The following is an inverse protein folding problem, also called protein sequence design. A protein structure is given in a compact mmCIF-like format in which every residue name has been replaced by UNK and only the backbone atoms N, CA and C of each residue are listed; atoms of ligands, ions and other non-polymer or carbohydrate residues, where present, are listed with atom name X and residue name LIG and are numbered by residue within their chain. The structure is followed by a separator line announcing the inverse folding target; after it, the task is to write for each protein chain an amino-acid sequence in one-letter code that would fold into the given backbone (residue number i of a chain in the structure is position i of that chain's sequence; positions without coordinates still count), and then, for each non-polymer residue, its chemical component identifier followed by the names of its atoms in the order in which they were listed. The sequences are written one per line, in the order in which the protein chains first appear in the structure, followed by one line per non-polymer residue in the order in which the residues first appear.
data_IF_157059270854
#
_entry.id   IF_157059270854
#
_cell.length_a   1.000
_cell.length_b   1.000
_cell.length_c   1.000
_cell.angle_alpha   90.00
_cell.angle_beta   90.00
_cell.angle_gamma   90.00
#
_symmetry.space_group_name_H-M   'P 1'
#
loop_
_entity.id
_entity.type
_entity.pdbx_description
1 polymer ?
#
# COMPACT_ATOMS: atom_id res chain seq x y z
N UNK A 1 -26.81 -1.65 6.45
CA UNK A 1 -24.78 -2.07 6.01
C UNK A 1 -25.29 -3.04 6.88
N UNK A 2 -24.53 -4.22 6.78
CA UNK A 2 -23.81 -5.56 7.31
C UNK A 2 -22.76 -4.92 8.62
N UNK A 3 -23.57 -5.55 9.52
CA UNK A 3 -22.46 -5.23 10.94
C UNK A 3 -21.17 -5.50 10.51
N UNK A 4 -20.54 -6.17 9.95
CA UNK A 4 -19.01 -6.09 10.04
C UNK A 4 -18.33 -5.25 9.12
N UNK A 5 -19.00 -4.26 8.14
CA UNK A 5 -18.89 -3.48 7.80
C UNK A 5 -18.48 -1.98 8.50
N UNK A 6 -19.69 -2.01 9.56
CA UNK A 6 -19.93 -0.89 10.60
C UNK A 6 -18.43 -1.07 11.56
N UNK A 7 -18.09 -2.15 12.09
CA UNK A 7 -16.85 -2.43 13.02
C UNK A 7 -15.62 -2.37 11.85
N UNK A 8 -15.47 -2.64 10.68
CA UNK A 8 -14.25 -2.48 10.15
C UNK A 8 -14.17 -0.27 9.96
N UNK A 9 -15.18 -0.14 9.43
CA UNK A 9 -15.07 1.69 9.34
C UNK A 9 -14.84 1.99 10.44
N UNK A 10 -15.55 1.53 11.51
CA UNK A 10 -15.30 2.68 12.93
C UNK A 10 -14.03 2.27 13.50
N UNK A 11 -13.19 0.80 13.36
CA UNK A 11 -12.05 0.33 13.60
C UNK A 11 -10.68 1.13 13.00
N UNK A 12 -10.96 1.17 11.44
CA UNK A 12 -9.79 1.75 10.55
C UNK A 12 -9.90 3.52 10.44
N UNK A 13 -11.24 3.71 10.46
CA UNK A 13 -11.69 5.15 10.36
C UNK A 13 -11.16 5.78 11.65
N UNK A 14 -11.02 4.75 12.79
CA UNK A 14 -10.75 5.88 14.22
C UNK A 14 -8.98 6.20 13.69
N UNK A 15 -8.11 5.90 13.49
CA UNK A 15 -7.10 6.23 13.09
C UNK A 15 -6.61 6.12 11.52
N UNK A 16 -7.17 7.18 10.90
CA UNK A 16 -6.84 7.99 9.74
C UNK A 16 -5.08 8.01 9.44
N UNK A 17 -4.49 8.63 10.90
CA UNK A 17 -3.09 9.07 10.57
C UNK A 17 -2.11 7.84 10.24
N UNK A 18 -2.50 6.99 11.04
CA UNK A 18 -2.13 5.71 10.89
C UNK A 18 -2.26 4.73 9.57
N UNK A 19 -3.42 4.65 8.49
CA UNK A 19 -3.55 4.51 7.62
C UNK A 19 -3.16 5.09 6.53
N UNK A 20 -3.01 6.48 6.66
CA UNK A 20 -1.71 7.18 5.78
C UNK A 20 -0.54 6.75 5.86
N UNK A 21 -0.21 6.80 7.42
CA UNK A 21 1.51 6.35 7.41
C UNK A 21 1.74 4.92 6.44
N UNK A 22 0.78 3.85 6.55
CA UNK A 22 0.98 2.53 6.17
C UNK A 22 0.59 2.44 4.51
N UNK A 23 0.07 3.74 4.24
CA UNK A 23 0.16 3.71 2.59
C UNK A 23 1.32 4.40 2.39
N UNK A 24 1.96 5.54 3.14
CA UNK A 24 3.27 5.91 2.53
C UNK A 24 4.47 4.98 2.84
N UNK A 25 4.31 4.18 3.71
CA UNK A 25 5.51 2.94 3.51
C UNK A 25 5.36 2.20 2.73
N UNK A 26 3.94 1.56 2.39
CA UNK A 26 4.06 0.80 1.18
C UNK A 26 4.57 1.50 -0.02
N UNK A 27 4.03 2.60 -0.31
CA UNK A 27 4.47 3.26 -1.58
C UNK A 27 6.01 3.58 -1.71
N UNK A 28 6.31 4.04 -0.40
CA UNK A 28 8.20 3.81 -0.74
C UNK A 28 8.96 2.53 -0.98
N UNK A 29 8.23 1.19 -0.02
CA UNK A 29 9.01 0.25 -0.40
C UNK A 29 8.45 0.25 -1.98
N UNK A 30 7.35 0.31 -2.67
CA UNK A 30 7.02 0.51 -4.14
C UNK A 30 8.12 1.21 -5.15
N UNK A 31 8.22 2.25 -4.64
CA UNK A 31 9.31 3.10 -5.18
C UNK A 31 10.77 2.91 -5.30
N UNK A 32 10.88 2.26 -4.38
CA UNK A 32 12.12 1.52 -4.19
C UNK A 32 12.40 0.19 -4.55
N UNK A 33 11.69 -0.20 -4.76
CA UNK A 33 11.56 -1.64 -6.23
C UNK A 33 11.48 -1.06 -7.42
N UNK A 34 10.29 0.07 -7.80
CA UNK A 34 10.37 0.67 -9.12
C UNK A 34 12.03 1.42 -9.38
N UNK A 35 12.40 2.09 -8.76
CA UNK A 35 14.00 2.81 -9.20
C UNK A 35 14.67 1.61 -9.24
N UNK A 36 14.94 0.37 -8.56
CA UNK A 36 15.57 -0.58 -8.67
C UNK A 36 15.75 -1.03 -10.04
N UNK A 37 14.65 -1.33 -10.34
CA UNK A 37 13.98 -2.00 -11.85
C UNK A 37 14.46 -1.20 -12.96
N UNK A 38 14.12 0.47 -12.62
CA UNK A 38 14.61 1.12 -13.98
C UNK A 38 15.96 1.30 -13.74
N UNK A 39 16.86 1.61 -12.75
CA UNK A 39 17.72 1.97 -12.78
C UNK A 39 18.84 0.38 -13.33
N UNK A 40 18.42 -0.83 -13.28
CA UNK A 40 18.93 -2.09 -13.53
C UNK A 40 19.68 -1.66 -15.18
N UNK A 41 20.16 -1.29 -15.79
CA UNK A 41 20.87 -1.28 -16.50
C UNK A 41 20.96 -2.24 -17.61
N UNK A 42 21.57 -3.60 -16.88
CA UNK A 42 21.95 -5.02 -17.17
C UNK A 42 21.11 -5.74 -17.07
N UNK A 43 20.78 -6.44 -18.77
CA UNK A 43 19.98 -7.16 -18.99
C UNK A 43 20.23 -8.76 -18.66
N UNK A 44 21.31 -9.00 -18.17
CA UNK A 44 22.03 -10.65 -17.76
C UNK A 44 21.42 -10.80 -16.20
N UNK A 45 21.06 -9.34 -15.25
CA UNK A 45 20.90 -9.83 -14.46
C UNK A 45 18.44 -9.96 -14.15
N UNK A 46 18.35 -10.71 -14.41
CA UNK A 46 16.66 -11.60 -15.10
C UNK A 46 16.25 -11.60 -13.41
N UNK A 47 17.16 -12.29 -11.95
CA UNK A 47 16.98 -12.67 -10.99
C UNK A 47 16.74 -11.32 -10.51
N UNK A 48 17.71 -10.04 -10.73
CA UNK A 48 17.53 -9.41 -9.67
C UNK A 48 15.80 -7.94 -10.21
N UNK A 49 15.40 -8.44 -11.37
CA UNK A 49 14.04 -7.95 -12.11
C UNK A 49 13.19 -8.26 -11.13
N UNK A 50 13.09 -10.01 -10.98
CA UNK A 50 11.92 -10.48 -10.66
C UNK A 50 11.73 -10.09 -9.11
N UNK A 51 13.09 -9.82 -8.26
CA UNK A 51 13.02 -9.20 -7.07
C UNK A 51 12.71 -7.83 -7.02
N UNK A 52 13.17 -7.16 -7.53
CA UNK A 52 12.51 -5.90 -7.59
C UNK A 52 10.87 -5.98 -8.03
N UNK A 53 10.46 -6.57 -8.80
CA UNK A 53 8.96 -7.13 -9.46
C UNK A 53 8.11 -7.27 -7.85
N UNK A 54 8.64 -8.62 -7.47
CA UNK A 54 8.31 -9.14 -6.25
C UNK A 54 8.73 -8.02 -4.83
N UNK A 55 9.48 -7.31 -4.78
CA UNK A 55 9.19 -5.89 -3.72
C UNK A 55 8.32 -4.98 -4.03
N UNK A 56 8.12 -4.82 -5.00
CA UNK A 56 6.63 -3.94 -5.60
C UNK A 56 5.77 -4.30 -5.71
N UNK A 57 5.37 -5.69 -5.82
CA UNK A 57 4.49 -6.22 -5.40
C UNK A 57 4.37 -6.13 -3.92
N UNK A 58 4.91 -6.22 -3.08
CA UNK A 58 4.76 -6.14 -1.78
C UNK A 58 4.18 -4.85 -1.54
N UNK A 59 5.33 -3.77 -1.85
CA UNK A 59 5.03 -2.81 -1.16
C UNK A 59 3.71 -2.51 -2.15
N UNK A 60 3.12 -2.76 -2.83
CA UNK A 60 1.48 -2.33 -3.58
C UNK A 60 0.59 -2.80 -2.74
N UNK A 61 1.11 -4.36 -1.82
CA UNK A 61 -0.36 -4.54 -1.13
C UNK A 61 -0.37 -3.77 0.08
N UNK A 62 0.72 -3.57 0.53
CA UNK A 62 0.96 -2.26 1.84
C UNK A 62 0.23 -1.16 1.83
N UNK A 63 0.46 -0.61 0.53
CA UNK A 63 0.20 0.39 0.07
C UNK A 63 -1.63 0.27 0.18
N UNK A 64 -1.78 -0.74 -0.64
CA UNK A 64 -3.52 -0.84 -0.62
C UNK A 64 -4.03 -1.01 0.61
N UNK A 65 -3.76 -2.27 1.52
CA UNK A 65 -4.04 -1.56 2.55
C UNK A 65 -4.18 -0.22 3.61
N UNK A 66 -3.04 0.30 3.14
CA UNK A 66 -3.22 2.13 3.51
C UNK A 66 -4.01 2.55 2.86
N UNK A 67 -4.60 2.19 1.61
CA UNK A 67 -5.47 3.08 1.21
C UNK A 67 -6.79 3.04 1.54
N UNK A 68 -7.55 1.59 2.00
CA UNK A 68 -8.38 0.98 2.42
C UNK A 68 -9.48 1.79 3.63
N UNK A 69 -7.97 1.72 4.76
CA UNK A 69 -8.05 2.64 5.44
C UNK A 69 -8.36 4.00 5.17
N UNK A 70 -7.59 4.90 4.41
CA UNK A 70 -8.15 6.35 4.23
C UNK A 70 -9.72 6.27 3.38
N UNK A 71 -9.70 5.35 2.35
CA UNK A 71 -10.65 5.51 1.96
C UNK A 71 -12.37 5.56 3.13
N UNK A 72 -11.90 4.10 4.15
CA UNK A 72 -12.94 3.92 5.18
C UNK A 72 -12.94 5.19 5.80
N UNK A 73 -11.87 5.81 6.10
CA UNK A 73 -11.57 7.11 6.76
C UNK A 73 -12.56 8.03 6.43
N UNK A 74 -12.39 8.75 5.23
CA UNK A 74 -13.65 9.62 4.54
C UNK A 74 -14.33 8.77 4.00
N UNK A 75 -15.38 8.05 3.68
CA UNK A 75 -16.37 7.18 3.48
C UNK A 75 -17.08 7.59 5.33
N UNK A 76 -16.41 7.59 6.29
CA UNK A 76 -17.12 7.92 7.87
C UNK A 76 -17.23 9.18 8.20
N UNK A 77 -16.40 10.30 7.39
CA UNK A 77 -16.86 11.36 7.33
C UNK A 77 -17.97 12.01 6.40
N UNK A 78 -18.16 11.14 5.64
CA UNK A 78 -19.56 11.35 4.42
C UNK A 78 -20.11 10.58 5.13
N UNK A 79 -20.63 9.57 5.90
CA UNK A 79 -21.98 9.71 6.34
C UNK A 79 -22.09 9.83 7.85
#
# INVERSE_FOLDING_TARGET
MRPAFKRFVIKFGADPQGSWRRFILGLLIFISGLSGLLLNTQPQSAWLDNLCVLVMLIGFGFAMIGYVGIFASRFNRLL
#
